data_IF_910086571979
#
_entry.id   IF_910086571979
#
_cell.length_a   1.000
_cell.length_b   1.000
_cell.length_c   1.000
_cell.angle_alpha   90.00
_cell.angle_beta   90.00
_cell.angle_gamma   90.00
#
_symmetry.space_group_name_H-M   'P 1'
#
loop_
_entity.id
_entity.type
_entity.pdbx_description
1 polymer ?
#
# COMPACT_ATOMS: atom_id res chain seq x y z
N UNK A 1 -21.69 -22.37 33.01
CA UNK A 1 -21.53 -21.35 32.80
C UNK A 1 -20.45 -21.08 30.97
N UNK A 2 -20.12 -22.27 30.14
CA UNK A 2 -19.42 -22.44 29.24
C UNK A 2 -19.81 -21.24 28.47
N UNK A 3 -18.79 -20.05 28.25
CA UNK A 3 -19.39 -19.04 27.30
C UNK A 3 -18.20 -20.14 25.85
N UNK A 4 -19.53 -20.11 25.08
CA UNK A 4 -18.88 -20.58 23.26
C UNK A 4 -17.73 -19.90 23.19
N UNK A 5 -17.03 -20.67 22.13
CA UNK A 5 -15.54 -19.96 21.61
C UNK A 5 -16.17 -18.89 21.12
N UNK A 6 -17.08 -18.84 20.35
CA UNK A 6 -18.03 -17.36 19.70
C UNK A 6 -17.59 -16.48 19.88
N UNK A 7 -18.37 -16.18 22.07
CA UNK A 7 -18.43 -15.21 22.27
C UNK A 7 -16.61 -14.56 22.79
N UNK A 8 -15.53 -15.27 23.02
CA UNK A 8 -14.52 -14.97 23.12
C UNK A 8 -14.05 -14.55 22.10
N UNK A 9 -14.25 -15.12 20.94
CA UNK A 9 -13.62 -14.53 19.62
C UNK A 9 -14.34 -13.16 19.21
N UNK A 10 -15.53 -13.00 19.90
CA UNK A 10 -16.61 -11.31 18.91
C UNK A 10 -15.85 -10.27 20.05
N UNK A 11 -15.23 -10.86 21.39
CA UNK A 11 -15.39 -9.81 22.58
C UNK A 11 -13.76 -9.34 22.04
N UNK A 12 -12.78 -10.23 21.60
CA UNK A 12 -11.46 -10.25 21.18
C UNK A 12 -11.49 -9.37 19.58
N UNK A 13 -12.38 -9.06 19.05
CA UNK A 13 -12.63 -8.23 17.77
C UNK A 13 -12.83 -7.29 17.69
N UNK A 14 -13.44 -6.41 19.18
CA UNK A 14 -13.47 -4.93 19.20
C UNK A 14 -12.22 -4.44 19.45
N UNK A 15 -11.40 -5.01 20.25
CA UNK A 15 -9.84 -3.92 20.19
C UNK A 15 -8.97 -4.07 19.63
N UNK A 16 -9.07 -4.97 18.29
CA UNK A 16 -8.17 -4.78 17.67
C UNK A 16 -7.46 -3.16 16.87
N UNK A 17 -6.77 -2.92 16.60
CA UNK A 17 -6.33 -1.25 16.32
C UNK A 17 -5.10 -1.64 14.98
N UNK A 18 -5.31 -0.28 14.27
CA UNK A 18 -4.55 -0.75 13.43
C UNK A 18 -3.97 0.66 13.06
N UNK A 19 -2.71 1.31 12.41
CA UNK A 19 -2.12 2.46 12.43
C UNK A 19 -2.20 2.86 10.97
N UNK A 20 -3.72 4.18 11.35
CA UNK A 20 -3.81 4.51 9.89
C UNK A 20 -3.53 5.64 9.41
N UNK A 21 -2.41 5.93 8.60
CA UNK A 21 -1.93 6.86 7.90
C UNK A 21 -2.46 8.28 7.24
N UNK A 22 -3.47 7.74 6.98
CA UNK A 22 -4.17 8.16 5.98
C UNK A 22 -5.46 8.05 5.77
N UNK A 23 -6.95 8.67 4.92
CA UNK A 23 -7.55 8.37 4.45
C UNK A 23 -8.02 9.09 2.88
N UNK A 24 -8.17 8.51 1.89
CA UNK A 24 -9.01 9.56 0.84
C UNK A 24 -10.70 9.17 0.84
N UNK A 25 -11.58 10.05 1.09
CA UNK A 25 -12.69 9.64 0.67
C UNK A 25 -13.33 9.56 -0.47
N UNK A 26 -12.17 9.56 -1.82
CA UNK A 26 -12.65 10.03 -3.21
C UNK A 26 -11.36 10.00 -3.64
N UNK A 27 -11.31 8.38 -4.58
CA UNK A 27 -10.36 8.26 -5.77
C UNK A 27 -10.30 7.46 -6.67
N UNK A 28 -9.96 8.30 -7.86
CA UNK A 28 -10.44 7.64 -8.84
C UNK A 28 -9.43 6.96 -9.83
N UNK A 29 -7.64 6.96 -9.09
CA UNK A 29 -6.74 6.17 -9.33
C UNK A 29 -6.42 4.98 -8.70
N UNK A 30 -7.08 4.62 -7.67
CA UNK A 30 -6.70 3.39 -6.56
C UNK A 30 -7.18 2.42 -6.55
N UNK A 31 -7.71 2.27 -8.09
CA UNK A 31 -8.63 0.96 -8.63
C UNK A 31 -9.86 1.01 -9.32
N UNK A 32 -10.31 0.61 -10.10
CA UNK A 32 -11.51 1.13 -10.67
C UNK A 32 -12.97 1.61 -9.80
N UNK A 33 -13.43 2.78 -10.28
CA UNK A 33 -14.15 3.20 -10.16
C UNK A 33 -13.75 4.59 -8.91
N UNK A 34 -15.06 5.06 -8.36
CA UNK A 34 -14.58 5.45 -7.09
C UNK A 34 -14.59 4.88 -6.28
N UNK A 35 -13.49 5.23 -5.62
CA UNK A 35 -12.94 3.89 -4.28
C UNK A 35 -12.36 5.12 -2.96
N UNK A 36 -13.05 4.70 -1.79
CA UNK A 36 -12.26 5.17 -0.06
C UNK A 36 -10.91 4.73 -0.10
N UNK A 37 -9.82 5.69 0.17
CA UNK A 37 -8.58 4.40 0.36
C UNK A 37 -8.07 5.04 1.64
N UNK A 38 -8.21 3.66 2.25
CA UNK A 38 -7.41 3.65 4.01
C UNK A 38 -5.97 3.55 3.69
N UNK A 39 -4.92 4.22 3.83
CA UNK A 39 -3.66 4.31 3.73
C UNK A 39 -3.11 3.77 6.00
N UNK A 40 -2.28 2.22 5.58
CA UNK A 40 -1.94 2.13 6.32
C UNK A 40 -0.20 1.99 6.63
N UNK A 41 0.29 2.23 7.97
CA UNK A 41 1.38 2.81 8.73
C UNK A 41 2.16 1.18 9.14
N UNK A 42 3.53 1.57 9.17
CA UNK A 42 4.59 0.35 8.47
C UNK A 42 4.66 0.09 6.80
N UNK A 43 5.89 -0.32 6.66
CA UNK A 43 6.26 -1.04 5.34
C UNK A 43 7.29 -2.06 5.38
N UNK A 44 7.66 -3.25 5.25
CA UNK A 44 8.58 -3.86 5.04
C UNK A 44 9.75 -4.09 3.99
N UNK A 45 9.23 -3.08 2.87
CA UNK A 45 10.37 -2.36 2.33
C UNK A 45 10.64 -1.31 2.19
N UNK A 46 11.97 -0.64 1.33
CA UNK A 46 12.55 0.30 2.19
C UNK A 46 12.73 1.12 0.59
N UNK A 47 11.93 1.22 -0.53
CA UNK A 47 11.85 1.49 -1.74
C UNK A 47 12.67 2.77 -2.14
N UNK A 48 13.63 3.23 -2.60
CA UNK A 48 14.42 4.28 -3.41
C UNK A 48 13.97 5.49 -3.68
N UNK A 49 12.80 5.31 -4.52
CA UNK A 49 11.41 5.47 -5.14
C UNK A 49 9.79 5.94 -3.90
N UNK A 50 10.32 5.61 -3.06
CA UNK A 50 8.49 5.74 -2.48
C UNK A 50 8.41 7.09 -1.83
N UNK A 51 7.46 7.43 -3.14
CA UNK A 51 6.66 8.58 -2.57
C UNK A 51 5.91 8.99 -1.42
N UNK A 52 5.49 7.80 -0.40
CA UNK A 52 4.91 7.64 0.99
C UNK A 52 5.82 7.28 2.01
N UNK A 53 7.10 7.52 2.16
CA UNK A 53 8.52 6.87 2.80
C UNK A 53 7.97 7.44 4.26
N UNK A 54 7.20 8.36 4.31
CA UNK A 54 7.05 8.50 5.65
C UNK A 54 5.54 7.33 6.48
N UNK A 55 5.40 6.43 5.54
CA UNK A 55 4.63 5.23 5.79
C UNK A 55 5.51 3.99 5.91
N UNK A 56 6.49 4.24 6.30
CA UNK A 56 7.61 2.92 6.14
C UNK A 56 7.68 2.21 7.67
N UNK A 57 8.47 3.17 8.49
CA UNK A 57 8.54 3.03 9.90
C UNK A 57 7.23 3.25 11.05
N UNK A 58 7.46 2.85 12.26
CA UNK A 58 6.71 3.18 13.02
C UNK A 58 7.09 4.48 13.76
N UNK A 59 6.89 5.59 14.63
CA UNK A 59 7.09 6.32 15.52
C UNK A 59 7.97 5.92 17.04
N UNK A 60 8.91 6.05 17.13
CA UNK A 60 9.88 5.51 18.48
C UNK A 60 9.56 6.79 19.27
N UNK A 61 9.17 8.04 19.19
CA UNK A 61 8.95 9.07 19.66
C UNK A 61 10.11 9.95 20.70
N UNK A 62 10.92 9.63 19.51
CA UNK A 62 12.30 10.31 19.47
C UNK A 62 12.21 12.12 20.01
N UNK A 63 10.81 12.71 19.60
CA UNK A 63 10.47 13.93 19.54
C UNK A 63 11.04 15.19 18.50
N UNK A 64 11.86 14.39 17.75
CA UNK A 64 12.79 15.32 16.67
C UNK A 64 11.97 16.32 15.81
N UNK A 65 10.79 15.36 15.56
CA UNK A 65 9.40 16.11 15.15
C UNK A 65 8.31 17.31 15.77
N UNK A 66 8.80 17.27 17.48
CA UNK A 66 8.21 18.13 17.92
C UNK A 66 9.33 19.37 18.12
N UNK A 67 10.29 19.05 18.17
CA UNK A 67 11.64 19.88 18.35
C UNK A 67 12.04 20.86 16.84
N UNK A 68 11.57 20.23 15.90
CA UNK A 68 11.90 20.54 14.57
C UNK A 68 10.12 21.61 13.86
N UNK A 69 9.24 21.50 14.61
CA UNK A 69 8.33 21.99 14.07
C UNK A 69 8.11 23.35 14.01
N UNK A 70 8.21 24.27 12.98
CA UNK A 70 7.82 25.72 12.56
C UNK A 70 7.44 26.48 13.56
N UNK A 71 5.87 25.85 13.41
CA UNK A 71 4.72 26.24 13.92
C UNK A 71 4.25 25.72 15.61
N UNK A 72 4.93 25.22 16.04
CA UNK A 72 4.96 24.18 17.34
C UNK A 72 3.64 23.54 17.28
N UNK A 73 3.36 22.81 16.21
CA UNK A 73 1.54 21.89 16.36
C UNK A 73 1.83 20.80 16.70
N UNK A 74 3.11 20.11 16.97
CA UNK A 74 3.35 18.84 17.20
C UNK A 74 3.35 19.05 18.76
N UNK A 75 3.07 17.88 19.64
CA UNK A 75 3.31 17.92 20.99
C UNK A 75 3.30 15.95 21.22
N UNK A 76 4.81 15.88 22.41
CA UNK A 76 4.25 14.30 22.98
C UNK A 76 3.08 14.09 23.68
N UNK A 77 2.51 12.93 23.21
CA UNK A 77 1.76 12.39 24.70
C UNK A 77 2.22 10.84 24.97
N UNK A 78 2.78 10.94 26.10
CA UNK A 78 3.88 10.11 26.72
C UNK A 78 2.81 8.89 26.83
N UNK A 79 1.76 9.21 28.09
CA UNK A 79 0.73 8.75 28.05
C UNK A 79 0.17 7.02 27.28
N UNK A 80 -0.04 8.66 26.35
CA UNK A 80 -0.45 7.68 24.88
C UNK A 80 0.19 7.36 23.78
N UNK A 81 1.76 7.09 24.05
CA UNK A 81 2.28 6.88 23.26
C UNK A 81 2.53 7.03 21.77
N UNK A 82 1.83 8.92 21.55
CA UNK A 82 1.67 9.11 20.19
C UNK A 82 2.22 10.54 20.25
N UNK A 83 1.85 11.47 18.93
CA UNK A 83 2.19 12.30 18.80
C UNK A 83 1.12 13.50 18.45
N UNK A 84 0.79 14.55 19.43
CA UNK A 84 -0.41 15.10 19.29
C UNK A 84 0.11 16.26 18.17
N UNK A 85 -1.27 16.61 17.36
CA UNK A 85 -0.87 16.80 16.30
C UNK A 85 -2.10 18.13 15.81
N UNK A 86 -1.72 19.70 16.62
CA UNK A 86 -3.13 20.45 15.97
C UNK A 86 -3.07 20.63 14.65
N UNK A 87 -4.13 20.68 13.73
CA UNK A 87 -4.26 20.77 13.06
C UNK A 87 -5.03 22.22 12.43
N UNK A 88 -5.09 22.98 13.61
CA UNK A 88 -6.05 24.35 13.51
C UNK A 88 -4.36 25.23 13.51
N UNK A 89 -3.36 25.00 13.87
CA UNK A 89 -1.63 25.77 13.73
C UNK A 89 -0.81 25.20 12.83
N UNK A 90 -1.11 23.73 12.28
CA UNK A 90 -0.30 23.27 11.07
C UNK A 90 -0.37 23.67 9.75
N UNK A 91 0.64 24.07 9.36
CA UNK A 91 0.68 25.14 8.01
C UNK A 91 1.07 24.08 6.42
N UNK A 92 1.43 22.68 7.20
CA UNK A 92 1.63 21.36 6.37
C UNK A 92 2.56 21.39 5.21
N UNK A 93 3.16 22.05 6.11
CA UNK A 93 4.71 21.94 5.87
C UNK A 93 5.82 21.06 5.58
N UNK A 94 5.38 19.85 5.86
CA UNK A 94 6.00 18.40 6.08
C UNK A 94 7.74 18.49 6.40
N UNK A 95 7.66 19.38 7.49
CA UNK A 95 8.90 19.43 8.12
C UNK A 95 9.67 18.31 8.93
N UNK A 96 8.11 17.86 9.67
CA UNK A 96 8.36 17.01 10.46
C UNK A 96 8.21 15.14 9.81
N UNK A 97 8.39 15.33 8.48
CA UNK A 97 7.91 13.86 7.57
C UNK A 97 9.70 13.76 7.39
N UNK A 98 9.73 14.88 6.51
CA UNK A 98 11.25 14.60 6.42
C UNK A 98 12.21 14.58 6.93
N UNK A 99 12.49 15.17 8.15
CA UNK A 99 13.12 14.83 9.08
C UNK A 99 13.05 13.51 10.51
N UNK A 100 11.83 13.33 9.79
CA UNK A 100 11.77 12.04 10.63
C UNK A 100 12.96 10.63 10.53
N UNK A 101 13.54 10.38 11.21
CA UNK A 101 14.85 9.41 11.18
C UNK A 101 13.74 7.85 11.19
N UNK A 102 12.72 7.62 11.50
CA UNK A 102 12.20 6.17 10.87
C UNK A 102 11.12 6.55 9.87
N UNK A 103 11.07 7.56 8.86
CA UNK A 103 10.46 7.59 7.88
C UNK A 103 9.31 7.14 8.54
N UNK A 104 8.80 7.71 9.86
CA UNK A 104 7.42 7.88 10.15
C UNK A 104 6.56 8.91 9.99
N UNK A 105 5.34 9.10 10.61
CA UNK A 105 4.67 10.08 10.62
C UNK A 105 3.91 10.34 11.51
N UNK A 106 4.13 11.48 12.38
CA UNK A 106 3.58 12.02 13.70
C UNK A 106 1.67 11.99 13.17
N UNK A 107 1.06 11.90 11.90
CA UNK A 107 -0.38 12.06 11.86
C UNK A 107 -0.83 10.69 11.96
N UNK A 108 -0.09 9.78 11.79
CA UNK A 108 -0.91 8.55 12.11
C UNK A 108 -1.56 8.21 13.10
N UNK A 109 -3.14 7.57 12.93
CA UNK A 109 -3.84 7.38 14.26
C UNK A 109 -3.88 6.04 14.28
N UNK A 110 -4.27 5.90 15.82
CA UNK A 110 -4.88 4.41 15.73
C UNK A 110 -6.27 4.35 15.59
N UNK A 111 -6.76 3.34 15.03
CA UNK A 111 -8.31 3.06 14.34
C UNK A 111 -8.50 2.03 14.74
N UNK A 112 -10.07 1.70 15.34
CA UNK A 112 -10.32 0.54 15.10
C UNK A 112 -11.25 0.23 14.33
N UNK A 113 -11.75 -1.36 14.08
CA UNK A 113 -12.73 -1.28 12.80
C UNK A 113 -13.68 -0.61 13.02
N UNK A 114 -14.80 -0.20 13.86
CA UNK A 114 -15.45 0.62 14.41
C UNK A 114 -15.43 2.00 13.96
N UNK A 115 -13.93 2.38 14.17
CA UNK A 115 -14.10 3.78 13.80
C UNK A 115 -13.50 3.79 11.82
N UNK A 116 -13.41 2.64 11.32
CA UNK A 116 -13.14 2.84 9.93
C UNK A 116 -14.71 2.50 9.12
N UNK A 117 -15.19 1.98 9.91
CA UNK A 117 -17.11 1.63 9.28
C UNK A 117 -17.80 2.53 9.47
N UNK A 118 -17.37 3.58 10.59
CA UNK A 118 -17.81 4.70 10.57
C UNK A 118 -17.52 5.63 9.30
N UNK A 119 -16.12 5.49 9.39
CA UNK A 119 -15.55 6.43 7.83
C UNK A 119 -16.21 5.98 7.12
N UNK A 120 -16.15 4.87 6.63
CA UNK A 120 -17.15 4.59 5.32
C UNK A 120 -18.32 4.38 5.12
N UNK A 121 -18.86 4.83 5.66
CA UNK A 121 -20.54 4.90 6.21
C UNK A 121 -20.59 6.54 5.68
N UNK A 122 -20.02 7.42 5.85
CA UNK A 122 -19.95 8.94 5.70
C UNK A 122 -19.93 8.97 4.09
N UNK A 123 -19.25 8.19 3.26
CA UNK A 123 -19.37 8.27 1.72
C UNK A 123 -19.28 7.11 1.04
N UNK A 124 -20.41 6.15 1.33
CA UNK A 124 -20.45 4.81 0.67
C UNK A 124 -21.66 5.41 -0.59
N UNK A 125 -22.82 6.12 -0.39
CA UNK A 125 -23.51 6.63 -1.66
C UNK A 125 -22.61 7.10 -3.11
N UNK A 126 -21.43 7.36 -2.83
CA UNK A 126 -20.58 8.18 -3.16
C UNK A 126 -19.29 7.47 -4.06
N UNK A 127 -19.12 5.99 -3.65
CA UNK A 127 -17.81 5.06 -3.70
C UNK A 127 -18.68 4.14 -4.03
N UNK A 128 -17.78 2.85 -4.89
CA UNK A 128 -17.80 1.89 -5.39
C UNK A 128 -17.27 0.78 -4.48
N UNK A 129 -16.62 1.47 -4.01
CA UNK A 129 -15.62 0.18 -3.20
C UNK A 129 -14.49 0.80 -1.98
N UNK A 130 -14.10 0.16 -1.15
CA UNK A 130 -12.81 0.48 -0.68
C UNK A 130 -11.39 -0.26 -0.95
N UNK A 131 -10.33 0.88 -0.82
CA UNK A 131 -8.95 0.57 -1.01
C UNK A 131 -8.23 0.31 -0.16
N UNK A 132 -7.36 -1.12 0.27
CA UNK A 132 -6.56 -0.51 1.75
C UNK A 132 -4.95 -0.62 0.85
N UNK A 133 -4.03 0.49 1.47
CA UNK A 133 -2.87 0.96 0.56
C UNK A 133 -1.67 1.33 1.98
N UNK A 134 -1.29 2.16 1.40
CA UNK A 134 0.10 2.51 2.65
C UNK A 134 1.04 2.52 2.67
N UNK A 135 1.90 1.56 3.49
CA UNK A 135 3.00 1.21 3.68
C UNK A 135 2.55 -0.34 2.62
N UNK A 136 2.90 -1.32 3.83
CA UNK A 136 2.66 -2.50 3.49
C UNK A 136 1.25 -3.27 4.26
N UNK A 137 -0.40 -3.43 3.89
CA UNK A 137 -0.65 -3.45 4.57
C UNK A 137 -1.05 -4.69 4.64
N UNK A 138 -0.57 -5.62 4.20
CA UNK A 138 -0.80 -7.48 4.33
C UNK A 138 0.23 -7.61 5.97
N UNK A 139 1.16 -6.15 6.28
CA UNK A 139 1.69 -6.65 7.81
C UNK A 139 0.31 -6.62 8.92
N UNK A 140 -0.59 -6.34 8.39
CA UNK A 140 -1.60 -5.75 9.62
C UNK A 140 -3.09 -6.62 8.55
N UNK A 141 -2.61 -7.52 8.39
CA UNK A 141 -4.08 -8.98 7.73
C UNK A 141 -4.73 -9.09 8.60
N UNK A 142 -4.83 -9.39 10.19
CA UNK A 142 -5.88 -9.72 11.07
C UNK A 142 -7.02 -8.87 11.52
N UNK A 143 -6.01 -7.55 11.31
CA UNK A 143 -7.20 -6.62 11.47
C UNK A 143 -7.69 -6.23 10.25
N UNK A 144 -7.24 -6.74 8.74
CA UNK A 144 -7.81 -6.78 7.84
C UNK A 144 -8.83 -7.50 7.50
N UNK A 145 -8.53 -8.69 7.91
CA UNK A 145 -10.20 -9.92 7.69
C UNK A 145 -11.06 -9.15 8.55
N UNK A 146 -10.88 -8.95 10.00
CA UNK A 146 -12.23 -8.20 10.87
C UNK A 146 -12.81 -7.11 10.00
N UNK A 147 -11.89 -6.09 9.45
CA UNK A 147 -12.55 -4.80 8.69
C UNK A 147 -13.17 -4.87 7.40
N UNK A 148 -12.85 -6.31 6.78
CA UNK A 148 -12.95 -6.77 5.80
C UNK A 148 -14.78 -7.44 5.78
N UNK A 149 -14.31 -8.22 6.73
CA UNK A 149 -15.73 -9.01 7.27
C UNK A 149 -16.60 -8.37 7.61
N UNK A 150 -16.43 -6.91 8.69
CA UNK A 150 -17.41 -6.15 9.24
C UNK A 150 -18.01 -5.44 7.50
N UNK A 151 -17.39 -4.97 6.85
CA UNK A 151 -18.04 -4.40 5.64
C UNK A 151 -18.80 -5.48 4.92
N UNK A 152 -18.31 -6.64 4.49
CA UNK A 152 -19.34 -7.54 3.81
C UNK A 152 -20.76 -7.83 4.71
N UNK A 153 -20.30 -8.17 6.19
CA UNK A 153 -21.58 -8.36 6.76
C UNK A 153 -22.50 -7.09 6.84
N UNK A 154 -22.10 -5.42 6.88
CA UNK A 154 -23.04 -4.83 7.06
C UNK A 154 -23.69 -4.46 6.02
N UNK A 155 -25.12 -4.28 6.76
CA UNK A 155 -26.35 -4.02 5.45
C UNK A 155 -26.24 -2.97 4.19
N UNK A 156 -25.54 -1.76 4.64
CA UNK A 156 -25.63 -0.82 4.18
C UNK A 156 -23.86 -0.79 3.14
N UNK A 157 -23.05 -1.81 3.51
CA UNK A 157 -21.81 -1.48 3.04
C UNK A 157 -21.58 -3.09 2.00
N UNK A 158 -22.01 -4.55 2.43
CA UNK A 158 -22.07 -5.10 1.63
C UNK A 158 -21.90 -5.57 0.39
N UNK A 159 -22.32 -4.48 -0.58
CA UNK A 159 -22.20 -4.05 -2.07
C UNK A 159 -20.95 -3.54 -2.46
N UNK A 160 -20.38 -3.62 -1.49
CA UNK A 160 -19.12 -2.58 -1.68
C UNK A 160 -17.89 -3.42 -2.06
N UNK A 161 -17.15 -3.51 -3.53
CA UNK A 161 -15.58 -3.80 -3.58
C UNK A 161 -14.91 -3.88 -2.36
N UNK A 162 -13.85 -4.39 -2.62
CA UNK A 162 -12.49 -4.75 -1.47
C UNK A 162 -11.16 -5.00 -2.32
N UNK A 163 -10.35 -4.09 -2.01
CA UNK A 163 -9.29 -4.29 -2.85
C UNK A 163 -8.11 -3.64 -1.77
N UNK A 164 -6.76 -4.75 -2.44
CA UNK A 164 -5.69 -4.64 -1.62
C UNK A 164 -4.75 -4.61 -2.42
N UNK A 165 -4.02 -3.26 -1.98
CA UNK A 165 -2.90 -3.02 -2.79
C UNK A 165 -1.93 -2.86 -1.52
N UNK A 166 -0.77 -3.93 -2.34
CA UNK A 166 0.51 -4.46 -1.71
C UNK A 166 1.37 -4.43 -2.39
N UNK A 167 3.00 -4.53 -1.72
CA UNK A 167 4.14 -4.88 -2.52
C UNK A 167 4.83 -6.29 -2.51
N UNK A 168 3.54 -7.57 -1.73
CA UNK A 168 3.39 -8.91 -2.23
C UNK A 168 4.63 -9.21 -1.12
N UNK A 169 5.43 -8.69 -0.48
CA UNK A 169 6.38 -9.52 0.41
C UNK A 169 5.80 -9.70 1.67
N UNK A 170 4.94 -10.77 1.80
CA UNK A 170 3.94 -11.72 2.54
C UNK A 170 4.31 -12.90 2.60
N UNK A 171 4.10 -13.97 3.74
CA UNK A 171 3.72 -14.75 3.86
C UNK A 171 2.42 -15.92 3.11
N UNK A 172 2.42 -16.89 2.50
CA UNK A 172 0.92 -17.11 2.12
C UNK A 172 -0.03 -17.16 3.05
N UNK A 173 0.02 -17.66 4.55
CA UNK A 173 -0.84 -17.59 4.76
C UNK A 173 -1.65 -16.49 5.45
N UNK A 174 -1.08 -15.39 5.10
CA UNK A 174 -1.65 -13.97 5.61
C UNK A 174 -2.59 -13.79 4.29
N UNK A 175 -2.22 -14.16 2.69
CA UNK A 175 -3.38 -14.11 1.47
C UNK A 175 -4.33 -15.04 2.07
N UNK A 176 -4.59 -16.33 2.44
CA UNK A 176 -5.92 -16.86 2.92
C UNK A 176 -6.93 -16.34 3.82
N UNK A 177 -6.23 -15.86 4.45
CA UNK A 177 -6.97 -15.28 5.62
C UNK A 177 -8.02 -13.90 5.11
N UNK A 178 -7.75 -13.33 3.47
CA UNK A 178 -8.11 -12.73 3.55
C UNK A 178 -9.13 -12.75 1.85
N UNK A 179 -8.77 -14.13 1.30
CA UNK A 179 -9.06 -14.42 -0.24
C UNK A 179 -11.12 -14.31 -0.45
N UNK A 180 -11.29 -15.06 0.51
CA UNK A 180 -12.88 -14.89 0.51
C UNK A 180 -13.79 -13.50 0.69
N UNK A 181 -13.19 -12.58 1.62
CA UNK A 181 -13.41 -11.02 1.83
C UNK A 181 -13.21 -10.13 0.50
N UNK A 182 -12.38 -10.41 0.10
CA UNK A 182 -11.54 -9.13 -0.82
C UNK A 182 -11.99 -9.71 -2.62
N UNK A 183 -12.34 -8.48 -3.20
CA UNK A 183 -12.80 -8.61 -4.80
C UNK A 183 -11.37 -8.75 -5.85
N UNK A 184 -10.12 -8.30 -5.01
CA UNK A 184 -8.72 -8.64 -5.81
C UNK A 184 -7.73 -7.68 -5.17
N UNK A 185 -6.18 -8.44 -5.34
CA UNK A 185 -5.28 -7.73 -4.71
C UNK A 185 -4.48 -7.03 -5.99
N UNK A 186 -3.77 -5.74 -5.51
CA UNK A 186 -2.96 -5.45 -7.26
C UNK A 186 -1.68 -5.34 -6.09
N UNK A 187 -1.08 -6.03 -7.40
CA UNK A 187 0.73 -6.13 -6.68
C UNK A 187 1.57 -5.23 -7.40
N UNK A 188 2.99 -4.70 -6.96
CA UNK A 188 4.01 -4.37 -7.81
C UNK A 188 5.19 -5.40 -7.84
N UNK A 189 5.67 -5.44 -9.18
CA UNK A 189 7.22 -5.72 -9.05
C UNK A 189 7.65 -4.83 -9.46
N UNK A 190 8.89 -4.53 -8.02
CA UNK A 190 9.99 -3.51 -8.24
C UNK A 190 11.12 -3.64 -9.36
N UNK A 191 11.09 -5.06 -9.57
CA UNK A 191 12.18 -5.78 -10.22
C UNK A 191 11.83 -7.29 -10.35
N UNK A 192 12.48 -8.17 -11.41
CA UNK A 192 12.44 -9.24 -11.41
C UNK A 192 13.76 -10.06 -10.61
N UNK A 193 15.19 -8.98 -11.02
CA UNK A 193 16.33 -9.77 -10.92
C UNK A 193 16.05 -9.67 -9.01
N UNK A 194 16.65 -10.45 -8.42
CA UNK A 194 16.97 -9.95 -6.91
C UNK A 194 18.01 -8.87 -6.72
N UNK A 195 18.88 -9.24 -7.27
CA UNK A 195 19.81 -8.15 -7.22
C UNK A 195 19.36 -6.57 -7.52
N UNK A 196 18.78 -6.34 -8.23
CA UNK A 196 18.19 -5.42 -8.58
C UNK A 196 16.71 -4.93 -8.01
N UNK A 197 16.34 -6.02 -7.61
CA UNK A 197 15.34 -5.32 -6.33
C UNK A 197 15.98 -5.30 -5.03
N UNK A 198 16.76 -5.66 -4.73
CA UNK A 198 17.59 -6.04 -3.48
C UNK A 198 18.25 -4.23 -3.45
N UNK A 199 18.65 -3.44 -4.62
CA UNK A 199 19.05 -2.62 -4.96
C UNK A 199 18.09 -1.14 -4.55
N UNK A 200 16.33 -1.40 -5.29
CA UNK A 200 15.19 -0.55 -5.31
C UNK A 200 14.90 -0.73 -4.28
N UNK A 201 14.74 -1.90 -3.84
CA UNK A 201 14.29 -1.79 -2.29
C UNK A 201 14.75 -2.32 -0.89
N UNK A 202 15.93 -2.65 -0.99
CA UNK A 202 16.40 -3.12 0.55
C UNK A 202 16.16 -4.66 0.39
N UNK A 203 15.87 -5.70 -0.33
CA UNK A 203 15.00 -6.64 0.13
C UNK A 203 14.96 -7.45 -0.92
N UNK A 204 15.05 -9.18 -0.98
CA UNK A 204 14.85 -9.84 -2.31
C UNK A 204 13.53 -9.93 -2.94
N UNK A 205 13.29 -10.48 -3.58
CA UNK A 205 11.60 -10.79 -4.03
C UNK A 205 11.17 -12.04 -4.09
N UNK A 206 11.74 -12.73 -3.65
CA UNK A 206 11.35 -14.53 -3.74
C UNK A 206 9.80 -14.61 -3.30
N UNK A 207 9.34 -13.90 -2.05
CA UNK A 207 7.81 -13.66 -1.62
C UNK A 207 7.10 -12.78 -2.48
N UNK A 208 7.43 -12.24 -2.94
CA UNK A 208 6.65 -11.40 -4.40
C UNK A 208 6.12 -11.86 -5.05
N UNK A 209 7.40 -12.93 -6.14
CA UNK A 209 7.16 -13.70 -6.71
C UNK A 209 6.46 -14.80 -6.38
N UNK A 210 6.49 -15.76 -5.74
CA UNK A 210 5.24 -16.66 -4.60
C UNK A 210 4.19 -15.82 -4.84
N UNK A 211 3.59 -14.34 -4.09
CA UNK A 211 2.46 -13.86 -3.61
C UNK A 211 1.77 -13.70 -5.36
N UNK A 212 2.23 -13.10 -6.12
CA UNK A 212 2.04 -12.91 -7.76
C UNK A 212 1.26 -14.34 -8.38
N UNK A 213 2.34 -15.51 -8.15
CA UNK A 213 1.99 -16.24 -8.75
C UNK A 213 0.65 -17.36 -7.91
N UNK A 214 1.00 -17.26 -6.89
CA UNK A 214 -0.31 -17.91 -5.68
C UNK A 214 -1.85 -17.02 -6.03
N UNK A 215 -1.64 -15.74 -6.24
CA UNK A 215 -2.53 -14.94 -6.25
C UNK A 215 -3.54 -15.25 -7.47
N UNK A 216 -2.63 -15.37 -8.62
CA UNK A 216 -2.81 -15.46 -9.66
C UNK A 216 -3.72 -16.61 -9.65
N UNK A 217 -2.76 -18.20 -9.35
CA UNK A 217 -3.99 -19.52 -9.05
C UNK A 217 -5.01 -19.19 -8.54
N UNK A 218 -5.12 -18.67 -7.35
CA UNK A 218 -6.84 -18.42 -6.98
C UNK A 218 -7.34 -17.57 -7.51
N UNK A 219 -7.17 -17.50 -8.66
CA UNK A 219 -7.86 -15.81 -9.33
C UNK A 219 -8.13 -14.51 -8.67
N UNK A 220 -7.51 -14.01 -7.80
CA UNK A 220 -7.35 -13.38 -6.98
C UNK A 220 -6.91 -12.24 -7.45
N UNK A 221 -5.29 -12.19 -8.24
CA UNK A 221 -5.02 -11.27 -9.08
C UNK A 221 -5.33 -10.44 -9.95
N UNK A 222 -5.81 -8.85 -9.21
CA UNK A 222 -6.56 -8.01 -9.80
C UNK A 222 -6.04 -7.44 -11.13
N UNK A 223 -4.82 -6.65 -10.78
CA UNK A 223 -3.57 -5.89 -11.16
C UNK A 223 -2.13 -6.26 -10.86
N UNK A 224 -1.17 -6.08 -11.97
CA UNK A 224 -0.13 -5.77 -11.55
C UNK A 224 0.58 -4.77 -12.16
N UNK A 225 1.78 -3.92 -11.37
CA UNK A 225 1.95 -3.18 -11.66
C UNK A 225 3.58 -3.11 -11.49
N UNK A 226 4.45 -2.72 -12.57
CA UNK A 226 5.77 -2.67 -12.84
C UNK A 226 6.09 -0.85 -13.00
N UNK A 227 7.12 -0.41 -11.88
CA UNK A 227 7.68 0.94 -11.93
C UNK A 227 8.99 1.05 -12.49
N UNK A 228 8.90 1.46 -14.05
CA UNK A 228 10.46 1.68 -14.67
C UNK A 228 10.99 2.71 -14.19
N UNK A 229 11.92 2.09 -13.65
CA UNK A 229 13.44 3.09 -12.87
C UNK A 229 14.35 3.38 -13.64
N UNK A 230 15.17 4.04 -14.64
CA UNK A 230 16.29 4.39 -15.41
C UNK A 230 17.69 3.91 -14.16
N UNK A 231 18.88 3.00 -15.04
CA UNK A 231 19.51 2.44 -14.16
C UNK A 231 19.67 1.50 -13.81
N UNK A 232 18.31 0.92 -13.44
CA UNK A 232 18.19 -0.35 -11.97
C UNK A 232 17.11 -1.17 -12.96
N UNK A 233 15.98 -1.08 -13.45
CA UNK A 233 15.13 -2.14 -13.75
C UNK A 233 14.83 -1.88 -15.53
N UNK A 234 15.38 -0.97 -15.94
CA UNK A 234 15.16 -0.91 -17.41
C UNK A 234 16.21 -1.50 -18.47
N UNK A 235 16.88 -2.38 -17.84
CA UNK A 235 17.63 -2.73 -19.28
C UNK A 235 16.98 -3.94 -19.62
N UNK A 236 17.15 -4.47 -21.09
CA UNK A 236 15.91 -5.26 -22.19
C UNK A 236 16.04 -6.57 -20.98
N UNK A 237 17.07 -7.44 -20.51
CA UNK A 237 16.82 -8.27 -20.35
C UNK A 237 15.75 -8.92 -18.69
N UNK A 238 15.71 -7.40 -17.73
CA UNK A 238 15.35 -7.60 -16.61
C UNK A 238 13.73 -7.20 -17.43
N UNK A 239 13.71 -5.96 -18.50
CA UNK A 239 12.09 -6.06 -18.84
C UNK A 239 11.66 -7.54 -19.76
N UNK A 240 12.41 -8.04 -20.13
CA UNK A 240 12.03 -9.19 -21.05
C UNK A 240 11.50 -10.13 -20.04
N UNK A 241 12.18 -10.36 -18.38
CA UNK A 241 11.83 -11.43 -17.75
C UNK A 241 10.65 -11.09 -17.15
N UNK A 242 10.06 -9.80 -16.97
CA UNK A 242 9.03 -8.69 -16.81
C UNK A 242 8.12 -9.51 -17.47
N UNK A 243 8.04 -9.46 -18.36
CA UNK A 243 7.35 -9.72 -19.83
C UNK A 243 7.05 -11.05 -19.56
N UNK A 244 7.68 -12.04 -19.43
CA UNK A 244 7.92 -13.51 -19.05
C UNK A 244 6.63 -13.41 -17.87
N UNK A 245 6.96 -13.04 -17.19
CA UNK A 245 6.24 -13.08 -15.71
C UNK A 245 4.51 -12.85 -15.95
N UNK A 246 4.59 -11.69 -16.55
CA UNK A 246 3.27 -11.06 -16.92
C UNK A 246 2.37 -12.17 -17.48
N UNK A 247 3.37 -12.39 -18.99
CA UNK A 247 2.18 -13.84 -20.06
C UNK A 247 2.11 -14.49 -19.22
N UNK A 248 2.47 -15.23 -18.32
CA UNK A 248 2.18 -16.38 -17.58
C UNK A 248 0.95 -15.97 -16.61
N UNK A 249 0.73 -14.55 -15.94
CA UNK A 249 -0.56 -14.53 -15.50
C UNK A 249 -2.16 -14.25 -16.46
N UNK A 250 -2.88 -14.81 -15.96
CA UNK A 250 -4.43 -14.81 -16.35
C UNK A 250 -4.45 -13.38 -17.53
N UNK A 251 -5.09 -13.43 -18.46
CA UNK A 251 -5.84 -12.31 -19.64
C UNK A 251 -6.55 -11.09 -18.93
N UNK A 252 -7.22 -11.71 -17.81
CA UNK A 252 -8.22 -10.99 -16.99
C UNK A 252 -6.86 -9.56 -15.97
N UNK A 253 -6.02 -10.31 -15.55
CA UNK A 253 -5.20 -9.45 -14.97
C UNK A 253 -4.76 -8.09 -15.26
N UNK A 254 -5.13 -6.39 -15.01
CA UNK A 254 -5.00 -5.52 -15.12
C UNK A 254 -3.14 -5.31 -15.07
N UNK A 255 -2.55 -5.11 -16.34
CA UNK A 255 -1.22 -4.56 -16.50
C UNK A 255 -0.88 -3.18 -16.62
N UNK A 256 0.13 -2.76 -15.50
CA UNK A 256 0.28 -1.46 -15.46
C UNK A 256 1.74 -1.20 -15.58
N UNK A 257 1.98 -0.53 -16.49
CA UNK A 257 3.49 0.48 -16.26
C UNK A 257 3.60 1.76 -15.84
N UNK A 258 4.29 1.59 -14.72
CA UNK A 258 4.43 3.41 -13.90
C UNK A 258 5.65 4.08 -14.35
N UNK A 259 5.20 4.94 -14.91
CA UNK A 259 6.83 5.99 -14.74
C UNK A 259 7.23 6.35 -13.67
N UNK A 260 8.63 5.66 -13.37
CA UNK A 260 9.24 7.04 -12.01
C UNK A 260 8.81 8.19 -12.04
N UNK A 261 8.31 8.72 -11.09
CA UNK A 261 8.43 10.64 -10.54
C UNK A 261 9.25 10.86 -9.84
N UNK A 262 9.95 11.50 -9.95
CA UNK A 262 11.26 12.20 -9.06
C UNK A 262 10.76 12.79 -7.90
N UNK A 263 9.14 14.04 -8.20
CA UNK A 263 8.41 14.50 -7.40
C UNK A 263 8.08 13.85 -5.80
N UNK A 264 8.47 14.04 -5.27
CA UNK A 264 8.13 13.36 -3.54
C UNK A 264 8.63 12.27 -3.34
N UNK A 265 10.37 11.94 -3.94
CA UNK A 265 10.87 10.69 -3.37
C UNK A 265 11.76 11.79 -2.24
N UNK A 266 12.62 10.63 -1.24
CA UNK A 266 13.44 11.57 -0.37
C UNK A 266 14.91 11.67 -1.24
N UNK A 267 15.06 13.05 -0.56
CA UNK A 267 16.28 13.72 -0.84
C UNK A 267 18.03 12.91 -1.26
N UNK A 268 18.12 12.29 -0.65
CA UNK A 268 19.27 11.10 -0.71
C UNK A 268 19.20 10.59 -2.17
N UNK A 269 17.89 10.19 -2.87
CA UNK A 269 17.44 9.36 -4.18
C UNK A 269 17.33 10.57 -5.26
N UNK A 270 17.25 11.87 -5.38
CA UNK A 270 17.42 12.73 -6.03
C UNK A 270 17.92 12.36 -7.92
N UNK A 271 19.04 11.62 -6.88
CA UNK A 271 20.02 11.39 -8.42
C UNK A 271 19.13 10.17 -9.14
N UNK A 272 17.88 9.61 -9.14
CA UNK A 272 17.33 8.75 -9.73
C UNK A 272 16.32 9.91 -11.42
N UNK A 273 16.44 8.98 -12.28
CA UNK A 273 15.98 9.91 -13.19
C UNK A 273 14.79 9.32 -13.49
N UNK A 274 13.71 10.39 -14.32
CA UNK A 274 12.49 9.99 -14.52
C UNK A 274 13.00 9.47 -15.86
N UNK A 275 12.18 8.33 -16.66
CA UNK A 275 12.56 7.28 -17.71
C UNK A 275 12.13 8.21 -19.03
N UNK A 276 12.79 8.38 -20.03
CA UNK A 276 12.87 8.98 -21.36
C UNK A 276 11.70 8.32 -21.91
N UNK A 277 11.27 9.09 -22.98
CA UNK A 277 10.49 9.04 -24.22
C UNK A 277 10.67 7.49 -24.37
N UNK A 278 11.84 7.45 -25.36
CA UNK A 278 12.47 6.09 -25.85
C UNK A 278 12.77 5.13 -24.96
N UNK A 279 12.84 5.17 -23.60
CA UNK A 279 13.10 3.96 -22.71
C UNK A 279 11.90 3.63 -22.64
N UNK A 280 10.67 4.07 -22.31
CA UNK A 280 9.35 3.93 -22.33
C UNK A 280 8.73 3.18 -23.43
N UNK A 281 9.10 3.71 -24.61
CA UNK A 281 8.43 3.42 -25.49
C UNK A 281 9.50 1.56 -25.80
N UNK A 282 10.41 1.78 -25.79
CA UNK A 282 11.48 0.30 -25.81
C UNK A 282 11.12 -0.65 -24.48
N UNK A 283 10.46 -0.21 -23.46
CA UNK A 283 9.36 -0.98 -22.47
C UNK A 283 8.29 -1.40 -22.72
N UNK A 284 7.45 -0.55 -23.72
CA UNK A 284 6.01 -0.99 -23.87
C UNK A 284 6.27 -1.86 -25.16
N UNK A 285 7.63 -1.56 -26.01
CA UNK A 285 7.24 -2.64 -27.25
C UNK A 285 7.57 -3.80 -26.87
N UNK A 286 8.32 -3.90 -25.83
CA UNK A 286 8.48 -5.30 -24.97
C UNK A 286 7.45 -6.17 -24.46
N UNK A 287 7.27 -5.27 -23.61
CA UNK A 287 5.68 -5.57 -22.83
C UNK A 287 4.22 -5.71 -23.68
N UNK A 288 4.47 -5.56 -24.85
CA UNK A 288 3.55 -5.49 -25.78
C UNK A 288 2.86 -6.01 -26.88
N UNK A 289 4.71 -7.06 -26.97
CA UNK A 289 5.27 -8.21 -27.93
C UNK A 289 3.74 -9.39 -27.05
N UNK A 290 3.14 -9.11 -26.36
CA UNK A 290 2.43 -10.27 -25.43
C UNK A 290 0.59 -10.29 -25.58
N UNK A 291 0.50 -9.29 -26.78
CA UNK A 291 -0.88 -9.27 -27.46
C UNK A 291 -1.74 -8.90 -25.89
N UNK A 292 -1.46 -8.90 -24.67
CA UNK A 292 -2.10 -7.81 -23.64
C UNK A 292 -2.97 -6.32 -23.83
N UNK A 293 -3.73 -6.01 -23.29
CA UNK A 293 -3.80 -4.60 -23.13
C UNK A 293 -2.71 -4.05 -21.50
N UNK A 294 -1.87 -2.92 -22.00
CA UNK A 294 -0.76 -3.04 -21.06
C UNK A 294 -1.50 -1.20 -21.27
N UNK A 295 -1.11 -0.68 -19.85
CA UNK A 295 -1.93 0.81 -19.72
C UNK A 295 -0.28 1.20 -19.16
N UNK A 296 -0.30 2.30 -19.51
CA UNK A 296 0.86 3.48 -18.87
C UNK A 296 0.34 4.77 -18.49
N UNK A 297 0.79 4.81 -17.09
CA UNK A 297 0.59 5.94 -16.41
C UNK A 297 2.15 6.88 -15.58
#
# INVERSE_FOLDING_TARGET
>A
MSISVSQKELIHMSELQANISGIIKSSVIDGPGNRMVIFFQGCNLNCMYCHNSHTIGLCNMCGLCVQNCPTQSLKIDASNKHIIHNTSTCTHCDSCLKNCPENSSPFYKKMTVDDLISEIIEVKNFISGITVSGGEVMLQAKFLHQLFTAVKKHPELNKLSILVDSNGNTEQNKWDLLLDWVDGFMLDIKAYSPQNHNRITGYANEKILKSIQYLNSENKLDEIRFVLVPGFNNDKAEIENISNLIQSLSPEVRKVLIKLRKHGIRDKYHYLSEPTQQEIEQAVKILKADKHQLIVI
#
